data_IF_674656768882
#
_entry.id   IF_674656768882
#
_cell.length_a   1.000
_cell.length_b   1.000
_cell.length_c   1.000
_cell.angle_alpha   90.00
_cell.angle_beta   90.00
_cell.angle_gamma   90.00
#
_symmetry.space_group_name_H-M   'P 1'
#
loop_
_entity.id
_entity.type
_entity.pdbx_description
1 polymer ?
#
# COMPACT_ATOMS: atom_id res chain seq x y z
N UNK A 1 -12.89 -11.72 -0.90
CA UNK A 1 -11.52 -11.21 -0.34
C UNK A 1 -10.31 -10.85 -0.94
N UNK A 2 -9.86 -9.62 -0.40
CA UNK A 2 -9.07 -8.79 -1.15
C UNK A 2 -7.50 -8.73 -0.14
N UNK A 3 -6.43 -9.22 -0.83
CA UNK A 3 -5.25 -9.28 -0.23
C UNK A 3 -4.44 -8.24 -0.73
N UNK A 4 -3.62 -7.10 -0.01
CA UNK A 4 -3.14 -6.24 -0.98
C UNK A 4 -1.00 -6.07 -0.16
N UNK A 5 -0.37 -6.06 -1.23
CA UNK A 5 1.54 -5.85 -0.42
C UNK A 5 1.12 -4.40 -0.94
N UNK A 6 1.77 -3.76 -0.08
CA UNK A 6 2.07 -1.94 0.09
C UNK A 6 4.17 -2.26 0.71
N UNK A 7 4.66 -1.74 -0.46
CA UNK A 7 6.04 -1.03 -0.34
C UNK A 7 5.87 0.65 0.55
N UNK A 8 6.10 0.14 1.69
CA UNK A 8 5.75 1.75 2.11
C UNK A 8 7.20 2.34 2.70
N UNK A 9 7.38 3.82 2.35
CA UNK A 9 8.51 4.07 2.27
C UNK A 9 8.91 5.03 3.50
N UNK A 10 9.46 5.20 4.12
CA UNK A 10 10.22 5.70 5.62
C UNK A 10 11.30 6.08 5.92
N UNK A 11 11.79 6.82 6.89
CA UNK A 11 12.98 7.17 7.11
C UNK A 11 13.54 5.84 7.92
N UNK A 12 15.14 5.58 7.64
CA UNK A 12 15.46 4.24 8.35
C UNK A 12 15.36 4.30 9.79
N UNK A 13 16.02 5.35 10.02
CA UNK A 13 15.77 5.40 11.78
C UNK A 13 14.66 6.10 12.24
N UNK A 14 13.45 5.57 11.32
CA UNK A 14 11.72 5.56 12.22
C UNK A 14 11.21 4.61 11.77
N UNK A 15 12.18 3.50 11.10
CA UNK A 15 11.54 2.52 10.63
C UNK A 15 10.86 1.24 11.40
N UNK A 16 11.65 1.05 12.36
CA UNK A 16 10.84 0.72 13.85
C UNK A 16 9.64 0.97 14.20
N UNK A 17 9.42 2.52 14.74
CA UNK A 17 8.59 3.17 15.28
C UNK A 17 7.11 2.95 14.20
N UNK A 18 7.36 3.82 12.87
CA UNK A 18 6.59 3.30 11.95
C UNK A 18 6.10 1.84 11.63
N UNK A 19 7.07 0.89 11.81
CA UNK A 19 6.25 -0.92 11.57
C UNK A 19 5.70 -1.18 12.58
N UNK A 20 6.00 -1.04 14.09
CA UNK A 20 5.16 -1.00 15.49
C UNK A 20 3.52 -0.28 15.19
N UNK A 21 3.42 0.81 14.87
CA UNK A 21 2.26 1.53 14.47
C UNK A 21 1.23 1.10 13.61
N UNK A 22 2.23 0.58 12.13
CA UNK A 22 1.42 0.20 11.05
C UNK A 22 0.72 -1.36 11.47
N UNK A 23 0.95 -2.11 12.48
CA UNK A 23 0.88 -3.37 12.81
C UNK A 23 -0.63 -3.41 13.52
N UNK A 24 -1.10 -1.94 14.30
CA UNK A 24 -2.44 -1.57 14.79
C UNK A 24 -3.22 -1.23 13.62
N UNK A 25 -2.96 -1.17 12.75
CA UNK A 25 -4.34 -1.31 11.11
C UNK A 25 -4.77 -2.07 11.74
N UNK A 26 -6.12 -2.20 10.90
CA UNK A 26 -6.90 -3.50 10.98
C UNK A 26 -6.58 -4.22 9.50
N UNK A 27 -6.38 -5.30 9.92
CA UNK A 27 -5.66 -6.20 8.60
C UNK A 27 -4.74 -6.38 8.13
N UNK A 28 -3.80 -5.13 8.36
CA UNK A 28 -2.17 -5.02 8.49
C UNK A 28 -1.42 -6.17 9.06
N UNK A 29 -0.35 -6.35 8.43
CA UNK A 29 0.72 -7.66 9.33
C UNK A 29 2.13 -6.87 8.33
N UNK A 30 3.20 -7.02 8.92
CA UNK A 30 4.61 -6.64 8.33
C UNK A 30 5.12 -7.61 8.04
N UNK A 31 6.12 -8.07 7.17
CA UNK A 31 6.79 -8.48 6.51
C UNK A 31 8.01 -9.03 6.53
N UNK A 32 8.74 -7.59 6.76
CA UNK A 32 9.91 -7.36 6.47
C UNK A 32 10.54 -5.91 6.53
N UNK A 33 11.69 -5.42 6.22
CA UNK A 33 11.95 -3.97 5.74
C UNK A 33 13.12 -4.74 4.77
N UNK A 34 13.92 -3.88 3.83
CA UNK A 34 14.46 -3.71 3.28
C UNK A 34 16.04 -3.87 3.92
N UNK A 35 16.69 -4.19 2.90
CA UNK A 35 18.33 -3.72 3.90
C UNK A 35 18.76 -2.79 4.14
N UNK A 36 18.65 -1.59 3.46
CA UNK A 36 19.01 -0.82 3.63
C UNK A 36 18.17 0.24 4.79
N UNK A 37 16.83 -0.37 5.55
CA UNK A 37 15.80 -0.06 6.44
C UNK A 37 15.09 0.81 5.64
N UNK A 38 14.95 1.79 4.73
CA UNK A 38 13.90 2.74 4.51
C UNK A 38 12.87 2.48 3.45
N UNK A 39 12.53 0.95 3.95
CA UNK A 39 11.15 0.23 3.32
C UNK A 39 10.55 -0.95 4.30
N UNK A 40 9.60 -1.00 3.99
CA UNK A 40 8.68 -1.83 4.73
C UNK A 40 7.83 -2.18 3.80
N UNK A 41 7.76 -3.66 4.15
CA UNK A 41 6.63 -4.75 2.95
C UNK A 41 5.45 -5.22 4.19
N UNK A 42 4.37 -4.65 3.80
CA UNK A 42 2.99 -4.18 4.66
C UNK A 42 2.44 -5.12 3.72
N UNK A 43 1.58 -6.31 4.14
CA UNK A 43 0.48 -7.15 3.75
C UNK A 43 -0.72 -6.18 4.84
N UNK A 44 -2.16 -6.45 3.50
CA UNK A 44 -3.23 -5.68 4.24
C UNK A 44 -4.06 -7.01 3.34
N UNK A 45 -5.00 -7.30 4.69
CA UNK A 45 -6.73 -7.93 4.35
C UNK A 45 -7.98 -7.51 4.51
N UNK A 46 -8.87 -7.97 3.62
CA UNK A 46 -9.85 -6.98 4.34
C UNK A 46 -10.41 -7.99 5.45
N UNK A 47 -11.89 -7.30 6.25
CA UNK A 47 -12.14 -8.16 7.52
C UNK A 47 -13.82 -7.74 7.72
N UNK A 48 -14.23 -8.13 8.46
CA UNK A 48 -15.47 -8.37 9.43
C UNK A 48 -15.45 -6.77 9.62
N UNK A 49 -16.13 -5.82 8.56
CA UNK A 49 -16.55 -4.32 9.18
C UNK A 49 -15.22 -3.34 8.55
N UNK A 50 -14.50 -3.83 7.59
CA UNK A 50 -13.52 -2.72 7.17
C UNK A 50 -13.03 -3.14 5.55
N UNK A 51 -12.95 -2.08 4.48
CA UNK A 51 -12.46 -1.94 3.57
C UNK A 51 -10.97 -2.37 3.44
N UNK A 52 -10.42 -3.27 2.37
CA UNK A 52 -8.83 -2.88 2.47
C UNK A 52 -8.11 -1.94 2.07
N UNK A 53 -9.43 -0.83 1.60
CA UNK A 53 -9.04 0.80 0.87
C UNK A 53 -8.60 1.54 2.15
N UNK A 54 -9.44 1.24 3.44
CA UNK A 54 -9.99 2.03 4.59
C UNK A 54 -8.21 1.57 5.33
N UNK A 55 -7.71 0.54 5.35
CA UNK A 55 -6.40 -0.12 5.10
C UNK A 55 -5.09 0.71 4.81
N UNK A 56 -5.08 1.03 3.24
CA UNK A 56 -4.43 1.63 2.57
C UNK A 56 -5.07 2.85 2.64
N UNK A 57 -5.81 3.34 3.11
CA UNK A 57 -5.59 4.90 3.77
C UNK A 57 -4.93 5.29 4.90
N UNK A 58 -5.09 4.15 5.51
CA UNK A 58 -4.64 4.87 7.30
C UNK A 58 -3.05 4.19 6.87
N UNK A 59 -2.31 3.64 6.19
CA UNK A 59 -1.22 2.82 5.94
C UNK A 59 -0.55 4.31 5.49
N UNK A 60 -1.34 5.22 4.02
CA UNK A 60 -0.72 6.09 3.49
C UNK A 60 -0.94 7.23 4.66
N UNK A 61 -1.62 7.63 5.56
CA UNK A 61 -1.47 8.70 5.86
C UNK A 61 -0.43 8.57 7.90
N UNK A 62 -0.14 7.40 7.79
CA UNK A 62 0.36 7.29 8.94
C UNK A 62 1.17 8.12 8.95
N UNK A 63 1.89 8.91 10.19
CA UNK A 63 2.76 9.51 10.77
C UNK A 63 4.22 8.74 10.54
N UNK A 64 5.32 9.41 9.84
CA UNK A 64 6.60 8.89 9.44
C UNK A 64 6.57 8.40 8.17
N UNK A 65 5.57 7.94 7.58
CA UNK A 65 5.50 7.30 5.77
C UNK A 65 5.45 8.23 5.11
N UNK A 66 6.52 8.17 4.15
CA UNK A 66 6.74 9.00 3.11
C UNK A 66 6.14 8.88 1.70
N UNK A 67 5.58 7.62 1.56
CA UNK A 67 4.87 7.07 0.60
C UNK A 67 4.55 5.65 0.65
N UNK A 68 3.71 5.44 -0.26
CA UNK A 68 3.31 3.93 -0.65
C UNK A 68 3.29 3.24 -2.01
N UNK A 69 3.99 2.05 -1.81
CA UNK A 69 3.29 1.25 -3.38
C UNK A 69 2.54 0.22 -3.26
N UNK A 70 1.85 0.19 -4.33
CA UNK A 70 0.93 -1.10 -4.11
C UNK A 70 2.05 -1.69 -5.14
N UNK A 71 2.52 -3.04 -4.63
CA UNK A 71 3.40 -3.98 -4.88
C UNK A 71 2.86 -4.78 -5.56
N UNK A 72 1.35 -5.00 -5.19
CA UNK A 72 0.57 -6.48 -5.55
C UNK A 72 -0.98 -6.39 -5.14
N UNK A 73 -1.66 -7.22 -5.76
CA UNK A 73 -3.03 -7.15 -5.32
C UNK A 73 -3.30 -8.44 -5.80
N UNK A 74 -4.50 -8.96 -5.12
CA UNK A 74 -5.64 -10.19 -5.02
C UNK A 74 -6.67 -9.53 -4.92
N UNK A 75 -7.62 -10.63 -5.21
CA UNK A 75 -9.05 -10.39 -5.66
C UNK A 75 -9.80 -11.60 -6.12
N UNK A 76 -10.76 -11.91 -5.27
CA UNK A 76 -11.81 -12.91 -5.50
C UNK A 76 -12.38 -12.83 -6.67
N UNK A 77 -12.66 -10.99 -7.07
CA UNK A 77 -13.74 -10.83 -8.02
C UNK A 77 -12.87 -10.98 -9.34
N UNK A 78 -13.22 -11.46 -10.55
CA UNK A 78 -12.80 -12.19 -11.77
C UNK A 78 -12.80 -10.36 -12.25
N UNK A 79 -11.12 -10.23 -12.89
CA UNK A 79 -10.72 -8.82 -13.85
C UNK A 79 -10.68 -9.56 -15.25
N UNK A 80 -11.46 -8.26 -15.59
CA UNK A 80 -11.48 -8.47 -17.42
C UNK A 80 -10.16 -8.13 -17.66
N UNK A 81 -9.35 -8.63 -18.79
CA UNK A 81 -8.49 -8.00 -19.76
C UNK A 81 -8.43 -6.24 -19.83
N UNK A 82 -9.44 -6.24 -20.07
CA UNK A 82 -10.27 -4.57 -20.59
C UNK A 82 -10.16 -4.11 -19.34
N UNK A 83 -10.75 -4.24 -18.05
CA UNK A 83 -11.05 -3.91 -16.87
C UNK A 83 -9.43 -3.21 -16.19
N UNK A 84 -8.41 -4.31 -16.60
CA UNK A 84 -6.94 -4.35 -15.84
C UNK A 84 -6.33 -3.19 -17.18
N UNK A 85 -6.57 -2.98 -18.54
CA UNK A 85 -6.19 -1.99 -19.35
C UNK A 85 -6.67 -0.80 -19.08
N UNK A 86 -7.70 -1.01 -18.36
CA UNK A 86 -8.20 1.11 -18.49
C UNK A 86 -7.58 1.09 -16.58
N UNK A 87 -7.36 0.41 -16.40
CA UNK A 87 -7.07 0.58 -14.65
C UNK A 87 -5.69 1.35 -14.70
N UNK A 88 -4.34 0.28 -15.54
CA UNK A 88 -3.36 0.54 -16.08
C UNK A 88 -3.03 2.28 -16.65
N UNK A 89 -3.82 2.23 -17.46
CA UNK A 89 -3.71 3.70 -19.02
C UNK A 89 -4.05 4.96 -17.34
N UNK A 90 -4.98 4.63 -17.16
CA UNK A 90 -5.41 5.86 -15.71
C UNK A 90 -4.51 6.39 -15.06
N UNK A 91 -3.27 5.33 -14.39
CA UNK A 91 -2.37 5.50 -13.77
C UNK A 91 -0.90 6.42 -14.34
N UNK A 92 -1.00 6.07 -15.35
CA UNK A 92 -0.22 6.82 -17.05
C UNK A 92 -0.09 8.45 -16.72
N UNK A 93 -1.86 8.34 -16.62
CA UNK A 93 -2.06 9.58 -17.01
C UNK A 93 -2.31 10.89 -15.72
N UNK A 94 -2.14 10.04 -14.64
CA UNK A 94 -1.87 10.97 -13.23
C UNK A 94 -0.12 11.22 -13.30
N UNK A 95 0.42 10.71 -13.25
CA UNK A 95 1.77 10.49 -13.46
C UNK A 95 2.20 11.80 -14.06
N UNK A 96 1.83 11.74 -15.36
CA UNK A 96 2.23 13.11 -16.22
C UNK A 96 1.73 14.55 -15.69
N UNK A 97 0.51 14.64 -15.41
CA UNK A 97 -0.42 15.69 -15.13
C UNK A 97 0.22 16.13 -13.66
N UNK A 98 0.90 15.66 -12.83
CA UNK A 98 1.48 15.69 -12.36
C UNK A 98 3.14 16.66 -12.01
N UNK A 99 3.27 16.18 -13.33
CA UNK A 99 4.71 16.66 -13.30
C UNK A 99 4.61 17.89 -14.12
N UNK A 100 3.47 18.04 -14.78
CA UNK A 100 3.19 19.79 -15.01
C UNK A 100 3.00 20.50 -14.83
N UNK A 101 2.51 20.74 -13.49
CA UNK A 101 2.16 21.54 -12.62
C UNK A 101 3.07 22.13 -11.52
#
# INVERSE_FOLDING_TARGET
MKIVSLLVRVRPEQAAEVAARLVGIAGASLHGTTPDGGRLVVMLEDGEGYAVTDSILAVSVASGVLGTTLAYEYTDEEVTPDELATAMASSKKRHVQEMQA
#
